data_IF_682656475219
#
_entry.id   IF_682656475219
#
_cell.length_a   1.000
_cell.length_b   1.000
_cell.length_c   1.000
_cell.angle_alpha   90.00
_cell.angle_beta   90.00
_cell.angle_gamma   90.00
#
_symmetry.space_group_name_H-M   'P 1'
#
loop_
_entity.id
_entity.type
_entity.pdbx_description
1 polymer ?
#
# COMPACT_ATOMS: atom_id res chain seq x y z
N UNK A 1 2.79 -22.44 6.23
CA UNK A 1 2.00 -21.15 5.80
C UNK A 1 2.86 -20.13 5.12
N UNK A 2 2.08 -19.83 4.30
CA UNK A 2 2.77 -19.02 3.05
C UNK A 2 3.00 -17.03 4.31
N UNK A 3 4.43 -16.95 3.57
CA UNK A 3 5.01 -15.63 4.18
C UNK A 3 4.82 -14.49 3.54
N UNK A 4 4.72 -13.16 3.89
CA UNK A 4 4.39 -11.85 3.10
C UNK A 4 5.42 -11.32 3.11
N UNK A 5 6.36 -11.02 2.09
CA UNK A 5 7.30 -9.81 2.20
C UNK A 5 6.57 -8.30 1.92
N UNK A 6 7.05 -7.54 2.52
CA UNK A 6 6.68 -6.11 1.82
C UNK A 6 7.80 -6.04 1.60
N UNK A 7 8.55 -5.42 0.45
CA UNK A 7 9.70 -4.66 0.29
C UNK A 7 9.72 -3.15 -0.27
N UNK A 8 9.64 -2.46 0.48
CA UNK A 8 8.45 -0.98 0.71
C UNK A 8 9.37 0.44 1.05
N UNK A 9 8.49 1.14 0.78
CA UNK A 9 8.61 2.56 1.92
C UNK A 9 8.21 2.84 2.99
N UNK A 10 9.76 3.42 4.04
CA UNK A 10 9.80 3.61 5.33
C UNK A 10 9.72 5.19 5.29
N UNK A 11 8.68 6.24 5.53
CA UNK A 11 8.37 7.47 5.51
C UNK A 11 8.51 7.94 7.12
N UNK A 12 8.98 9.02 7.62
CA UNK A 12 8.57 10.04 8.43
C UNK A 12 7.60 11.04 8.12
N UNK A 13 6.54 11.20 8.45
CA UNK A 13 5.24 12.17 7.85
C UNK A 13 5.83 13.55 9.12
N UNK A 14 6.01 14.57 8.54
CA UNK A 14 5.82 15.53 9.13
C UNK A 14 4.74 16.73 8.59
N UNK A 15 3.90 16.43 9.60
CA UNK A 15 2.79 17.07 9.46
C UNK A 15 2.45 18.69 10.03
N UNK A 16 2.29 19.44 9.06
CA UNK A 16 1.96 20.97 9.64
C UNK A 16 1.01 21.55 9.47
N UNK A 17 -0.09 22.04 10.52
CA UNK A 17 -1.51 22.54 10.39
C UNK A 17 -1.17 24.02 10.29
N UNK A 18 -2.22 24.28 8.96
CA UNK A 18 -1.77 25.60 8.64
C UNK A 18 -3.03 26.35 8.19
N UNK A 19 -2.78 27.56 7.98
CA UNK A 19 -4.63 28.27 7.93
C UNK A 19 -4.96 28.05 6.67
N UNK A 20 -4.04 27.98 5.91
CA UNK A 20 -4.48 27.54 4.16
C UNK A 20 -2.75 26.81 3.86
N UNK A 21 -2.94 26.14 2.43
CA UNK A 21 -2.46 25.99 1.81
C UNK A 21 -1.03 26.71 1.35
N UNK A 22 0.24 26.66 1.78
CA UNK A 22 1.25 27.94 1.12
C UNK A 22 1.12 28.21 -0.25
N UNK A 23 1.16 29.67 -0.68
CA UNK A 23 1.41 30.02 -1.89
C UNK A 23 2.73 30.46 -2.74
N UNK A 24 3.08 30.45 -3.67
CA UNK A 24 4.34 30.82 -4.08
C UNK A 24 4.42 32.28 -3.61
N UNK A 25 6.01 32.63 -2.60
CA UNK A 25 6.19 33.71 -2.18
C UNK A 25 5.97 34.18 -1.27
N UNK A 26 5.07 33.34 -0.52
CA UNK A 26 4.65 33.39 0.67
C UNK A 26 5.25 33.33 1.60
N UNK A 27 5.52 33.23 3.19
CA UNK A 27 6.04 32.78 4.15
C UNK A 27 4.36 33.02 5.14
N UNK A 28 4.41 31.87 5.56
CA UNK A 28 3.81 31.15 6.90
C UNK A 28 3.77 30.58 8.07
N UNK A 29 2.99 30.99 8.91
CA UNK A 29 3.20 30.22 10.15
C UNK A 29 2.54 29.28 10.55
N UNK A 30 2.83 28.03 10.89
CA UNK A 30 2.28 27.07 11.09
C UNK A 30 1.62 27.04 12.28
N UNK A 31 0.83 26.61 12.67
CA UNK A 31 -0.27 26.19 14.17
C UNK A 31 0.35 25.08 14.72
N UNK A 32 0.96 23.96 14.43
CA UNK A 32 0.95 22.56 14.76
C UNK A 32 2.31 22.08 14.09
N UNK A 33 2.71 21.20 14.83
CA UNK A 33 3.79 20.37 14.39
C UNK A 33 3.48 18.88 14.60
N UNK A 34 3.28 17.61 13.61
CA UNK A 34 2.83 16.40 14.07
C UNK A 34 4.18 15.28 13.50
N UNK A 35 4.52 15.08 14.15
CA UNK A 35 5.42 13.28 13.28
C UNK A 35 4.61 11.88 13.45
N UNK A 36 4.61 11.28 12.35
CA UNK A 36 3.77 10.54 12.31
C UNK A 36 4.49 9.28 11.57
N UNK A 37 4.49 8.00 11.63
CA UNK A 37 5.02 6.81 11.09
C UNK A 37 4.16 7.21 9.51
N UNK A 38 4.43 6.52 8.44
CA UNK A 38 4.10 6.37 7.68
C UNK A 38 5.08 5.95 6.41
N UNK A 39 4.54 6.13 4.97
CA UNK A 39 4.70 5.52 3.69
C UNK A 39 4.23 3.94 3.85
N UNK A 40 3.67 3.99 2.37
CA UNK A 40 2.80 2.55 1.71
C UNK A 40 3.29 1.49 2.09
N UNK A 41 4.87 1.47 1.95
CA UNK A 41 4.84 -0.13 2.53
C UNK A 41 5.16 -0.15 3.93
N UNK A 42 5.26 0.63 4.92
CA UNK A 42 5.07 0.82 6.55
C UNK A 42 3.87 0.40 6.41
N UNK A 43 2.28 1.02 5.79
CA UNK A 43 1.39 0.80 6.01
C UNK A 43 0.39 -0.38 5.66
N UNK A 44 1.17 -1.03 4.76
CA UNK A 44 0.78 -2.42 4.05
C UNK A 44 1.52 -3.25 4.57
N UNK A 45 2.68 -3.33 5.05
CA UNK A 45 3.28 -4.78 5.96
C UNK A 45 2.58 -4.52 7.54
N UNK A 46 1.68 -3.69 7.95
CA UNK A 46 1.45 -3.77 9.65
C UNK A 46 0.13 -3.99 9.07
N UNK A 47 -1.07 -3.38 7.79
CA UNK A 47 -2.02 -4.35 7.60
C UNK A 47 -1.95 -5.86 7.28
N UNK A 48 -1.21 -5.95 6.41
CA UNK A 48 -0.55 -7.93 6.26
C UNK A 48 -0.87 -8.61 8.02
N UNK A 49 0.12 -7.51 8.85
CA UNK A 49 0.49 -8.67 9.67
C UNK A 49 -1.04 -8.45 10.92
N UNK A 50 -1.48 -7.09 11.43
CA UNK A 50 -2.77 -7.24 11.74
C UNK A 50 -3.98 -8.21 10.83
N UNK A 51 -4.09 -8.23 9.68
CA UNK A 51 -4.60 -9.05 9.19
C UNK A 51 -4.28 -10.95 9.36
N UNK A 52 -3.05 -11.02 10.22
CA UNK A 52 -2.60 -12.23 10.48
C UNK A 52 -1.94 -13.35 9.77
N UNK A 53 -1.12 -12.52 8.69
CA UNK A 53 -0.17 -13.08 8.07
C UNK A 53 1.37 -12.92 8.69
N UNK A 54 2.40 -13.66 8.54
CA UNK A 54 3.73 -13.88 8.88
C UNK A 54 4.29 -12.99 7.83
N UNK A 55 4.18 -11.75 8.43
CA UNK A 55 4.94 -10.41 7.59
C UNK A 55 6.20 -9.91 7.93
N UNK A 56 6.57 -10.13 6.86
CA UNK A 56 8.30 -9.34 6.61
C UNK A 56 8.30 -8.33 6.13
N UNK A 57 8.95 -7.16 6.51
CA UNK A 57 9.34 -5.66 5.91
C UNK A 57 10.65 -5.89 5.52
N UNK A 58 11.03 -5.31 3.93
CA UNK A 58 12.18 -5.62 3.71
C UNK A 58 12.96 -3.59 3.16
N UNK A 59 13.69 -2.92 3.50
CA UNK A 59 13.85 -1.67 3.40
C UNK A 59 14.81 -1.22 3.92
N UNK A 60 15.21 0.20 4.02
CA UNK A 60 16.14 0.34 4.71
C UNK A 60 15.74 1.87 5.37
N UNK A 61 15.83 2.15 6.57
CA UNK A 61 15.85 3.52 7.42
C UNK A 61 17.43 4.33 7.58
N UNK A 62 17.33 5.58 7.85
CA UNK A 62 18.14 6.30 8.32
C UNK A 62 18.07 6.94 9.64
N UNK A 63 18.59 8.24 9.77
CA UNK A 63 18.43 8.97 10.73
C UNK A 63 16.79 9.61 11.16
N UNK A 64 16.55 9.22 12.26
CA UNK A 64 14.84 8.98 12.94
C UNK A 64 14.06 8.07 12.67
N UNK A 65 14.71 6.49 11.40
CA UNK A 65 14.24 5.57 11.83
C UNK A 65 13.58 4.68 12.39
N UNK A 66 14.04 4.92 13.91
CA UNK A 66 13.58 3.63 14.86
C UNK A 66 12.47 4.19 15.16
N UNK A 67 11.50 5.83 14.93
CA UNK A 67 10.16 5.44 15.05
C UNK A 67 9.15 3.84 14.18
N UNK A 68 9.84 3.88 13.03
CA UNK A 68 9.49 3.42 12.30
C UNK A 68 9.50 2.19 12.25
N UNK A 69 10.85 1.58 12.76
CA UNK A 69 11.14 -0.17 12.94
C UNK A 69 10.11 -0.65 14.49
N UNK A 70 10.39 0.64 15.11
CA UNK A 70 9.43 0.20 16.77
C UNK A 70 7.51 0.58 16.27
N UNK A 71 6.94 0.61 15.37
CA UNK A 71 5.85 0.65 14.89
C UNK A 71 6.01 -0.69 14.02
N UNK A 72 6.46 -0.84 13.14
CA UNK A 72 6.45 -2.31 12.81
C UNK A 72 6.44 -3.33 13.49
N UNK A 73 7.42 -3.15 14.37
CA UNK A 73 7.62 -4.13 15.36
C UNK A 73 6.53 -4.68 16.71
N UNK A 74 6.09 -3.29 16.89
CA UNK A 74 4.92 -3.06 17.62
C UNK A 74 3.65 -3.76 16.62
N UNK A 75 3.33 -3.53 15.71
CA UNK A 75 2.32 -3.89 14.86
C UNK A 75 2.56 -5.72 14.60
N UNK A 76 3.33 -6.40 14.65
CA UNK A 76 3.65 -7.64 14.54
C UNK A 76 4.84 -7.77 13.13
N UNK A 77 5.18 -7.11 12.22
CA UNK A 77 5.90 -7.48 11.31
C UNK A 77 7.65 -7.87 11.81
N UNK A 78 8.35 -8.36 11.05
CA UNK A 78 9.63 -8.92 11.52
C UNK A 78 10.34 -7.63 10.27
N UNK A 79 11.52 -7.09 10.87
CA UNK A 79 12.09 -6.30 10.51
C UNK A 79 13.29 -6.40 10.08
N UNK A 80 13.92 -7.94 10.38
CA UNK A 80 15.25 -8.41 9.91
C UNK A 80 15.82 -7.68 8.68
N UNK A 81 14.53 -7.78 7.63
CA UNK A 81 15.76 -7.29 6.59
C UNK A 81 15.29 -5.69 6.12
N UNK A 82 15.68 -4.95 7.31
CA UNK A 82 15.30 -3.65 7.36
C UNK A 82 16.50 -2.91 7.57
N UNK A 83 17.52 -2.70 6.59
CA UNK A 83 18.96 -1.81 6.73
C UNK A 83 18.79 -0.56 7.39
N UNK A 84 19.75 -0.20 8.18
CA UNK A 84 20.00 1.10 8.76
C UNK A 84 21.09 1.36 7.93
N UNK A 85 21.07 2.96 7.81
CA UNK A 85 22.56 2.95 6.47
C UNK A 85 22.22 4.71 7.40
N UNK A 86 23.85 5.26 6.85
CA UNK A 86 23.47 6.83 7.17
C UNK A 86 23.05 7.48 5.93
N UNK A 87 23.09 8.89 6.77
CA UNK A 87 21.70 9.72 5.82
C UNK A 87 20.43 9.94 6.49
N UNK A 88 19.55 10.35 6.00
CA UNK A 88 18.12 10.72 6.23
C UNK A 88 17.05 9.74 6.00
N UNK A 89 16.66 9.45 6.95
CA UNK A 89 15.21 7.97 5.95
C UNK A 89 14.42 8.87 5.17
N UNK A 90 13.80 8.60 4.55
CA UNK A 90 12.56 8.57 3.84
C UNK A 90 11.61 9.56 4.53
N UNK A 91 11.34 10.97 4.33
CA UNK A 91 10.37 11.59 5.19
C UNK A 91 9.40 12.52 3.78
N UNK A 92 8.28 12.81 4.81
CA UNK A 92 7.36 14.01 4.04
C UNK A 92 7.21 14.90 4.52
N UNK A 93 7.04 16.11 3.97
CA UNK A 93 6.14 17.64 4.45
C UNK A 93 5.46 17.63 4.19
N UNK A 94 3.81 17.87 4.92
CA UNK A 94 2.78 17.49 4.89
C UNK A 94 2.38 19.20 5.46
N UNK A 95 1.49 19.96 4.68
CA UNK A 95 0.73 20.86 4.91
C UNK A 95 -0.89 20.34 4.97
N UNK A 96 -1.50 20.75 6.25
CA UNK A 96 -2.47 20.36 6.01
C UNK A 96 -3.53 21.64 6.65
N UNK A 97 -4.31 21.82 6.07
CA UNK A 97 -5.25 23.64 6.49
C UNK A 97 -6.46 22.85 7.57
N UNK A 98 -7.43 23.72 7.91
CA UNK A 98 -8.34 23.55 8.61
C UNK A 98 -9.72 22.16 7.67
N UNK A 99 -9.78 22.65 6.37
CA UNK A 99 -10.56 21.59 6.01
C UNK A 99 -10.25 20.35 5.40
N UNK A 100 -9.08 20.53 6.06
CA UNK A 100 -8.29 18.94 5.67
C UNK A 100 -7.50 18.60 4.22
N UNK A 101 -7.69 19.86 3.56
CA UNK A 101 -6.69 20.15 2.20
C UNK A 101 -5.28 19.74 2.19
N UNK A 102 -3.99 19.10 2.23
CA UNK A 102 -3.22 19.09 2.06
C UNK A 102 -2.35 19.15 0.81
N UNK A 103 -0.95 19.02 1.04
CA UNK A 103 -0.15 19.41 -0.03
C UNK A 103 1.37 17.90 0.56
N UNK A 104 1.82 17.19 -0.11
CA UNK A 104 2.63 16.56 0.06
C UNK A 104 4.04 16.66 -0.36
N UNK A 105 5.19 17.14 -0.16
CA UNK A 105 6.46 16.71 -0.38
C UNK A 105 7.38 15.97 -0.08
N UNK A 106 7.42 15.00 -0.93
CA UNK A 106 8.11 13.58 -0.77
C UNK A 106 9.66 13.86 -1.16
N UNK A 107 10.51 13.40 -0.14
CA UNK A 107 12.18 13.01 0.01
C UNK A 107 12.09 11.35 0.15
N UNK A 108 12.76 10.82 -1.09
CA UNK A 108 12.98 9.38 -1.06
C UNK A 108 13.98 8.84 0.07
N UNK A 109 15.20 9.54 0.54
CA UNK A 109 15.86 9.15 1.58
C UNK A 109 16.73 8.26 1.59
N UNK A 110 16.55 7.37 2.33
CA UNK A 110 16.87 5.58 2.74
C UNK A 110 16.00 4.68 1.77
N UNK A 111 14.96 4.93 1.69
CA UNK A 111 14.30 4.43 0.37
C UNK A 111 14.90 4.33 -0.50
N UNK A 112 15.65 5.38 -1.28
CA UNK A 112 16.14 4.53 -2.33
C UNK A 112 18.09 4.49 -2.83
N UNK A 113 18.35 3.71 -1.32
CA UNK A 113 19.41 3.09 -0.65
C UNK A 113 19.39 1.57 -0.65
N UNK A 114 18.20 0.99 -1.12
CA UNK A 114 18.10 -0.48 -1.93
C UNK A 114 19.55 -1.01 -2.51
N UNK A 115 20.11 -1.68 -2.24
CA UNK A 115 21.13 -2.70 -2.74
C UNK A 115 20.92 -4.01 -3.77
N UNK A 116 21.40 -4.31 -4.42
CA UNK A 116 21.62 -5.92 -4.79
C UNK A 116 21.82 -7.03 -4.31
N UNK A 117 22.80 -6.67 -3.60
CA UNK A 117 23.06 -7.27 -2.35
C UNK A 117 22.28 -7.48 -1.11
N UNK A 118 20.93 -6.54 -0.91
CA UNK A 118 20.14 -6.65 -0.03
C UNK A 118 18.73 -7.31 -0.55
N UNK A 119 18.94 -7.09 -1.94
CA UNK A 119 17.66 -7.58 -2.50
C UNK A 119 17.99 -9.50 -2.14
N UNK A 120 19.23 -9.91 -2.68
CA UNK A 120 19.86 -11.35 -2.56
C UNK A 120 19.82 -12.25 -1.41
N UNK A 121 20.02 -11.11 -0.69
CA UNK A 121 20.11 -11.70 1.37
C UNK A 121 18.86 -11.85 1.62
N UNK A 122 17.99 -11.19 1.15
CA UNK A 122 16.69 -10.79 1.81
C UNK A 122 15.95 -12.22 1.07
N UNK A 123 15.26 -11.75 -0.31
CA UNK A 123 15.01 -13.12 -0.82
C UNK A 123 15.14 -14.73 -0.45
N UNK A 124 16.40 -15.12 -0.32
CA UNK A 124 16.56 -16.11 -0.13
C UNK A 124 16.08 -16.84 1.14
N UNK A 125 15.32 -16.39 1.54
CA UNK A 125 14.49 -16.71 3.01
C UNK A 125 12.77 -16.65 2.64
N UNK A 126 12.81 -16.78 1.21
CA UNK A 126 11.59 -17.22 0.72
C UNK A 126 10.78 -17.84 -0.26
N UNK A 127 10.54 -18.34 -0.49
CA UNK A 127 9.97 -19.45 -1.73
C UNK A 127 9.13 -19.70 -2.60
N UNK A 128 8.89 -20.29 -3.16
CA UNK A 128 7.28 -20.46 -4.27
C UNK A 128 6.30 -20.52 -3.20
N UNK A 129 5.48 -19.16 -4.06
CA UNK A 129 4.15 -19.07 -3.75
C UNK A 129 4.19 -18.01 -2.17
N UNK A 130 5.21 -17.61 -1.85
CA UNK A 130 5.49 -16.59 -0.49
C UNK A 130 4.71 -15.55 -1.55
N UNK A 131 4.25 -14.21 -0.88
CA UNK A 131 4.04 -13.27 -1.25
C UNK A 131 5.22 -12.17 -1.31
N UNK A 132 5.39 -11.71 -2.36
CA UNK A 132 5.82 -10.24 -2.60
C UNK A 132 5.36 -9.03 -2.62
N UNK A 133 5.07 -8.39 -1.61
CA UNK A 133 4.22 -6.82 -1.82
C UNK A 133 5.25 -5.93 -2.02
N UNK A 134 4.83 -4.95 -3.17
CA UNK A 134 5.65 -3.80 -3.93
C UNK A 134 4.38 -2.41 -3.76
N UNK A 135 5.45 -1.57 -3.89
CA UNK A 135 4.48 0.02 -4.36
C UNK A 135 6.03 0.87 -5.17
N UNK A 136 5.67 1.67 -5.66
CA UNK A 136 6.93 2.42 -6.14
C UNK A 136 7.04 3.76 -5.80
N UNK A 137 7.89 3.12 -4.61
CA UNK A 137 8.24 4.00 -3.56
C UNK A 137 9.95 4.10 -3.19
N UNK A 138 10.00 2.88 -3.67
CA UNK A 138 12.03 2.36 -3.76
C UNK A 138 12.65 2.31 -4.87
N UNK A 139 14.26 2.36 -5.30
CA UNK A 139 14.62 2.02 -5.86
C UNK A 139 14.92 0.39 -6.23
N UNK A 140 15.41 -0.06 -7.61
CA UNK A 140 15.85 -1.36 -8.42
C UNK A 140 14.44 -2.65 -7.95
N UNK A 141 13.32 -1.63 -8.19
CA UNK A 141 12.06 -2.65 -8.63
C UNK A 141 11.54 -3.50 -9.53
N UNK A 142 12.50 -3.14 -10.57
CA UNK A 142 12.53 -4.49 -11.34
C UNK A 142 13.44 -5.21 -11.16
N UNK A 143 14.77 -4.94 -10.59
CA UNK A 143 15.46 -6.40 -10.22
C UNK A 143 14.79 -7.49 -8.77
N UNK A 144 13.88 -6.58 -7.84
CA UNK A 144 13.33 -7.51 -7.09
C UNK A 144 12.25 -8.49 -7.43
N UNK A 145 11.57 -7.54 -8.42
CA UNK A 145 10.36 -8.37 -9.16
C UNK A 145 10.86 -9.62 -10.49
N UNK A 146 12.25 -9.21 -11.01
CA UNK A 146 12.85 -10.66 -11.72
C UNK A 146 13.17 -11.63 -10.75
N UNK A 147 14.04 -11.03 -9.64
CA UNK A 147 14.53 -12.22 -8.86
C UNK A 147 13.72 -13.01 -8.30
N UNK A 148 12.22 -12.48 -7.73
CA UNK A 148 11.40 -12.89 -7.02
C UNK A 148 10.65 -13.75 -7.64
N UNK A 149 10.65 -13.92 -9.57
CA UNK A 149 9.58 -14.34 -10.45
C UNK A 149 10.47 -15.63 -10.16
N UNK A 150 11.58 -15.37 -10.44
CA UNK A 150 12.74 -16.73 -10.67
C UNK A 150 12.37 -17.34 -9.07
N UNK A 151 12.13 -17.33 -8.22
CA UNK A 151 12.12 -17.90 -7.27
C UNK A 151 10.21 -18.79 -7.27
N UNK A 152 9.75 -17.90 -8.20
CA UNK A 152 7.99 -18.11 -8.07
C UNK A 152 7.31 -17.55 -7.11
N UNK A 153 7.72 -16.75 -6.23
CA UNK A 153 6.96 -15.72 -5.59
C UNK A 153 5.37 -15.21 -6.13
N UNK A 154 4.73 -15.09 -5.26
CA UNK A 154 3.34 -13.75 -5.88
C UNK A 154 3.48 -13.25 -5.90
N UNK A 155 3.63 -11.83 -7.04
CA UNK A 155 3.99 -10.28 -7.11
C UNK A 155 2.85 -9.76 -6.63
N UNK A 156 2.70 -8.82 -6.09
CA UNK A 156 1.65 -8.15 -5.59
C UNK A 156 2.33 -6.55 -5.83
N UNK A 157 1.63 -5.80 -6.73
CA UNK A 157 2.06 -4.82 -7.13
C UNK A 157 1.23 -3.50 -6.68
N UNK A 158 1.15 -2.58 -5.21
CA UNK A 158 0.28 -1.77 -5.54
C UNK A 158 1.41 -0.08 -6.18
N UNK A 159 0.63 -0.11 -7.75
CA UNK A 159 1.80 0.57 -8.99
C UNK A 159 1.95 2.26 -8.34
N UNK A 160 1.71 2.66 -7.18
CA UNK A 160 1.76 4.46 -6.93
C UNK A 160 2.83 4.41 -5.97
N UNK A 161 3.08 5.67 -5.81
CA UNK A 161 2.38 6.60 -7.17
C UNK A 161 3.11 6.29 -8.49
N UNK A 162 2.48 6.21 -9.60
CA UNK A 162 2.49 6.64 -11.08
C UNK A 162 3.39 7.55 -11.20
N UNK A 163 5.05 7.18 -11.95
CA UNK A 163 5.62 7.84 -12.47
C UNK A 163 6.30 7.50 -14.13
N UNK A 164 6.86 8.26 -14.87
CA UNK A 164 7.25 7.64 -16.39
C UNK A 164 7.76 6.30 -16.37
N UNK A 165 8.49 5.91 -14.97
CA UNK A 165 9.59 4.70 -15.10
C UNK A 165 8.53 3.52 -14.81
N UNK A 166 7.26 3.57 -13.88
CA UNK A 166 6.52 2.37 -13.79
C UNK A 166 6.36 2.14 -15.20
N UNK A 167 6.00 2.56 -16.57
CA UNK A 167 6.36 1.63 -17.50
C UNK A 167 7.15 0.63 -18.37
N UNK A 168 7.92 1.32 -17.62
CA UNK A 168 9.89 0.41 -18.20
C UNK A 168 9.72 -0.58 -17.05
N UNK A 169 8.76 -0.86 -15.89
CA UNK A 169 9.12 -2.28 -15.24
C UNK A 169 8.38 -3.16 -16.26
N UNK A 170 9.33 -4.81 -15.73
CA UNK A 170 8.74 -6.18 -16.28
C UNK A 170 7.24 -6.31 -15.33
N UNK A 171 6.32 -5.25 -15.49
CA UNK A 171 4.67 -5.66 -15.38
C UNK A 171 3.97 -6.66 -15.56
N UNK A 172 4.45 -7.27 -16.59
CA UNK A 172 4.26 -8.87 -17.00
C UNK A 172 4.57 -10.04 -16.47
N UNK A 173 5.25 -9.26 -15.03
CA UNK A 173 5.35 -10.69 -13.99
C UNK A 173 4.61 -10.26 -12.73
N UNK A 174 3.73 -9.41 -12.48
CA UNK A 174 3.00 -8.83 -11.86
C UNK A 174 2.03 -9.72 -11.74
N UNK A 175 1.64 -10.94 -10.66
CA UNK A 175 0.01 -12.11 -10.67
C UNK A 175 -1.02 -11.08 -9.96
N UNK A 176 -1.04 -10.09 -8.93
CA UNK A 176 -2.08 -9.46 -8.69
C UNK A 176 -1.84 -7.49 -8.32
N UNK A 177 -2.43 -7.03 -9.21
CA UNK A 177 -2.42 -5.53 -9.43
C UNK A 177 -2.95 -4.73 -8.53
N UNK A 178 -3.45 -3.91 -7.19
CA UNK A 178 -4.03 -3.81 -6.91
C UNK A 178 -3.73 -1.85 -6.81
N UNK A 179 -4.80 -0.93 -7.31
CA UNK A 179 -5.04 -0.03 -8.27
C UNK A 179 -5.79 0.87 -8.06
N UNK A 180 -5.92 2.22 -7.75
CA UNK A 180 -7.26 2.80 -8.06
C UNK A 180 -7.83 3.74 -9.58
N UNK A 181 -8.74 4.41 -9.98
CA UNK A 181 -9.06 4.20 -11.06
C UNK A 181 -8.13 5.31 -11.61
N UNK A 182 -7.58 6.16 -11.07
CA UNK A 182 -6.39 7.38 -11.13
C UNK A 182 -5.18 6.62 -12.15
N UNK A 183 -4.62 5.58 -10.94
CA UNK A 183 -3.67 4.87 -11.71
C UNK A 183 -3.71 3.40 -12.32
N UNK A 184 -5.29 2.92 -12.63
CA UNK A 184 -5.89 2.48 -14.24
C UNK A 184 -5.27 3.22 -14.81
N UNK A 185 -6.52 4.91 -14.50
CA UNK A 185 -6.14 5.31 -16.03
C UNK A 185 -4.94 5.81 -16.56
N UNK A 186 -4.07 5.94 -15.68
CA UNK A 186 -2.45 5.80 -16.33
C UNK A 186 -1.66 4.85 -16.95
N UNK A 187 -1.98 3.78 -16.29
CA UNK A 187 -1.70 2.52 -16.94
C UNK A 187 -1.93 2.14 -18.44
N UNK A 188 -3.39 2.19 -18.34
CA UNK A 188 -4.53 2.13 -19.83
C UNK A 188 -3.77 3.24 -20.93
N UNK A 189 -3.63 4.44 -20.13
CA UNK A 189 -3.14 5.48 -20.81
C UNK A 189 -4.54 5.98 -21.85
N UNK A 190 -5.51 6.09 -21.07
CA UNK A 190 -7.23 6.38 -21.34
C UNK A 190 -8.34 7.11 -20.07
N UNK A 191 -9.09 7.74 -20.33
CA UNK A 191 -9.99 7.66 -19.17
C UNK A 191 -11.19 6.63 -19.55
N UNK A 192 -11.60 6.08 -19.21
CA UNK A 192 -12.45 5.21 -18.95
C UNK A 192 -13.82 4.61 -18.05
N UNK A 193 -15.12 4.22 -17.92
CA UNK A 193 -15.36 3.64 -16.60
C UNK A 193 -14.77 2.41 -16.24
N UNK A 194 -14.96 2.27 -15.00
CA UNK A 194 -14.28 1.22 -14.42
C UNK A 194 -14.23 -0.17 -14.59
N UNK A 195 -15.08 -0.67 -15.27
CA UNK A 195 -15.61 -1.79 -16.12
C UNK A 195 -14.73 -1.78 -17.24
N UNK A 196 -14.36 -1.54 -17.90
CA UNK A 196 -13.62 -1.23 -19.20
C UNK A 196 -12.33 -0.76 -18.57
N UNK A 197 -11.59 0.00 -17.76
CA UNK A 197 -10.63 0.40 -17.34
C UNK A 197 -10.12 -1.41 -16.79
N UNK A 198 -11.22 -2.07 -16.10
CA UNK A 198 -10.36 -3.46 -15.64
C UNK A 198 -10.38 -4.83 -16.56
N UNK A 199 -11.14 -4.42 -17.63
CA UNK A 199 -11.33 -5.00 -19.24
C UNK A 199 -10.17 -4.88 -19.68
N UNK A 200 -9.17 -3.57 -20.34
CA UNK A 200 -8.26 -3.09 -20.42
C UNK A 200 -6.82 -3.70 -19.77
N UNK A 201 -7.11 -3.19 -18.53
CA UNK A 201 -6.03 -3.99 -17.80
C UNK A 201 -6.04 -5.86 -17.86
N UNK A 202 -6.83 -6.34 -17.49
CA UNK A 202 -6.48 -7.49 -18.05
C UNK A 202 -6.73 -8.07 -19.47
N UNK A 203 -6.68 -7.17 -20.02
CA UNK A 203 -6.12 -7.70 -21.60
C UNK A 203 -4.68 -7.37 -21.65
N UNK A 204 -4.08 -6.31 -21.48
CA UNK A 204 -2.77 -5.69 -20.73
C UNK A 204 -2.03 -7.22 -19.88
N UNK A 205 -2.50 -7.32 -19.40
CA UNK A 205 -1.79 -8.32 -18.26
C UNK A 205 -2.81 -9.42 -18.07
N UNK A 206 -2.79 -10.76 -18.78
CA UNK A 206 -3.93 -11.51 -18.89
C UNK A 206 -3.65 -12.51 -18.04
N UNK A 207 -2.42 -12.56 -17.34
CA UNK A 207 -1.97 -13.77 -16.67
C UNK A 207 -2.29 -13.28 -14.80
N UNK A 208 -2.43 -12.15 -15.07
CA UNK A 208 -2.52 -11.28 -13.60
C UNK A 208 -4.10 -11.51 -13.25
N UNK A 209 -4.42 -11.05 -12.01
CA UNK A 209 -5.38 -10.80 -11.00
C UNK A 209 -5.58 -9.48 -10.94
N UNK A 210 -7.07 -8.64 -11.10
CA UNK A 210 -6.94 -6.91 -11.21
C UNK A 210 -7.97 -6.70 -9.84
N UNK A 211 -7.42 -5.82 -8.95
CA UNK A 211 -8.44 -5.15 -7.93
C UNK A 211 -8.37 -4.18 -8.39
N UNK A 212 -9.72 -3.20 -8.44
CA UNK A 212 -9.63 -1.53 -8.72
C UNK A 212 -10.69 -1.23 -7.62
N UNK A 213 -10.01 -0.29 -6.90
CA UNK A 213 -10.97 0.54 -5.95
C UNK A 213 -11.39 1.48 -6.63
N UNK A 214 -12.65 2.05 -5.85
CA UNK A 214 -13.35 2.99 -6.78
C UNK A 214 -13.68 4.18 -5.51
N UNK A 215 -13.08 4.46 -4.36
CA UNK A 215 -12.95 5.56 -3.14
C UNK A 215 -14.81 4.80 -3.03
N UNK A 216 -15.79 5.48 -2.78
CA UNK A 216 -16.95 5.73 -1.91
C UNK A 216 -18.06 5.02 -2.93
N UNK A 217 -17.29 4.22 -4.20
CA UNK A 217 -18.23 2.64 -4.69
C UNK A 217 -17.80 1.22 -4.59
N UNK A 218 -16.71 1.59 -3.38
CA UNK A 218 -16.09 0.10 -3.01
C UNK A 218 -15.03 -0.48 -4.22
N UNK A 219 -14.97 -1.60 -4.70
CA UNK A 219 -13.77 -2.15 -5.49
C UNK A 219 -14.43 -3.27 -6.20
N UNK A 220 -14.09 -3.55 -7.25
CA UNK A 220 -13.96 -4.40 -7.92
C UNK A 220 -12.54 -5.31 -8.31
N UNK A 221 -13.20 -6.71 -8.60
CA UNK A 221 -12.05 -7.44 -8.69
C UNK A 221 -12.13 -8.40 -10.30
N UNK A 222 -11.32 -8.67 -10.81
CA UNK A 222 -11.46 -9.80 -12.10
C UNK A 222 -9.92 -10.47 -11.83
N UNK A 223 -10.80 -11.77 -12.46
CA UNK A 223 -9.34 -12.92 -12.51
C UNK A 223 -8.35 -13.32 -14.14
N UNK A 224 -7.56 -13.89 -13.45
CA UNK A 224 -7.13 -14.35 -15.10
C UNK A 224 -7.68 -14.94 -15.89
N UNK A 225 -7.09 -14.10 -17.18
CA UNK A 225 -7.84 -14.58 -18.12
C UNK A 225 -8.99 -13.92 -18.38
N UNK A 226 -9.56 -12.45 -17.67
CA UNK A 226 -11.19 -12.03 -17.67
C UNK A 226 -11.82 -12.93 -16.78
N UNK A 227 -12.92 -13.00 -17.55
CA UNK A 227 -13.90 -13.66 -16.60
C UNK A 227 -15.40 -12.34 -16.16
N UNK A 228 -16.16 -12.97 -14.91
CA UNK A 228 -16.81 -12.38 -14.43
C UNK A 228 -16.50 -11.29 -13.51
N UNK A 229 -16.56 -10.05 -13.57
CA UNK A 229 -16.34 -8.96 -12.69
C UNK A 229 -16.92 -9.19 -11.16
N UNK A 230 -16.23 -9.34 -10.41
CA UNK A 230 -16.75 -9.32 -8.69
C UNK A 230 -17.04 -7.82 -8.23
N UNK A 231 -18.07 -7.72 -7.75
CA UNK A 231 -17.87 -6.17 -7.01
C UNK A 231 -18.28 -5.80 -5.37
N UNK A 232 -18.16 -5.34 -4.60
CA UNK A 232 -18.41 -5.03 -3.42
C UNK A 232 -18.12 -3.68 -3.00
N UNK A 233 -19.44 -3.43 -2.49
CA UNK A 233 -19.55 -1.81 -2.03
C UNK A 233 -18.78 -1.29 -0.78
N UNK A 234 -19.13 -0.60 -0.45
CA UNK A 234 -18.24 0.49 0.73
C UNK A 234 -19.52 0.28 1.96
N UNK A 235 -19.12 -0.14 3.68
CA UNK A 235 -19.58 -0.04 4.44
C UNK A 235 -20.01 1.37 5.11
N UNK A 236 -21.37 1.85 5.89
CA UNK A 236 -21.69 2.80 5.71
C UNK A 236 -20.75 2.99 7.65
N UNK A 237 -19.91 4.08 7.57
CA UNK A 237 -19.07 4.84 8.41
C UNK A 237 -19.11 6.19 8.65
N UNK A 238 -18.94 7.09 9.65
CA UNK A 238 -18.51 8.48 9.60
C UNK A 238 -16.82 8.16 9.24
N UNK A 239 -16.84 8.66 8.63
CA UNK A 239 -15.63 9.29 7.38
C UNK A 239 -14.70 10.42 8.33
N UNK A 240 -13.85 10.08 8.74
CA UNK A 240 -12.63 11.24 9.97
C UNK A 240 -11.57 10.96 8.88
N UNK A 241 -10.45 10.16 8.55
CA UNK A 241 -9.81 10.78 7.53
C UNK A 241 -9.40 9.50 6.08
N UNK A 242 -9.22 10.00 5.57
CA UNK A 242 -9.16 8.60 4.22
C UNK A 242 -7.71 8.06 4.46
N UNK A 243 -6.66 8.38 4.92
CA UNK A 243 -5.23 8.05 5.69
C UNK A 243 -5.12 6.78 5.29
N UNK A 244 -4.00 6.22 4.76
CA UNK A 244 -4.03 4.33 4.78
C UNK A 244 -5.20 4.06 4.54
N UNK A 245 -5.97 4.36 3.84
CA UNK A 245 -7.66 3.31 3.61
C UNK A 245 -6.65 2.13 2.50
N UNK A 246 -6.29 2.86 1.50
CA UNK A 246 -6.01 2.14 0.27
C UNK A 246 -4.90 1.31 0.67
N UNK A 247 -3.77 1.33 1.99
CA UNK A 247 -3.20 0.30 2.30
C UNK A 247 -3.80 -0.69 3.11
N UNK A 248 -4.42 -0.06 3.52
CA UNK A 248 -5.44 -1.32 4.43
C UNK A 248 -5.78 -2.39 3.82
N UNK A 249 -6.73 -1.87 2.71
CA UNK A 249 -7.18 -2.42 1.99
C UNK A 249 -6.62 -3.60 1.42
N UNK A 250 -5.09 -3.30 0.44
CA UNK A 250 -4.32 -4.01 0.02
C UNK A 250 -4.04 -5.18 0.80
N UNK A 251 -3.54 -4.79 2.53
CA UNK A 251 -2.92 -5.69 3.23
C UNK A 251 -4.08 -6.84 3.50
N UNK A 252 -5.49 -6.61 3.83
CA UNK A 252 -6.69 -7.19 4.26
C UNK A 252 -6.72 -8.13 3.26
N UNK A 253 -6.85 -7.44 1.97
CA UNK A 253 -7.25 -8.42 0.62
C UNK A 253 -6.49 -9.23 0.18
N UNK A 254 -4.76 -8.82 0.26
CA UNK A 254 -4.05 -10.04 -0.12
C UNK A 254 -3.98 -11.37 1.13
N UNK A 255 -3.97 -10.74 2.53
CA UNK A 255 -4.16 -11.62 3.57
C UNK A 255 -5.24 -12.62 3.84
N UNK A 256 -6.40 -12.00 3.15
CA UNK A 256 -7.84 -13.05 3.60
C UNK A 256 -7.27 -13.76 2.04
N UNK A 257 -7.42 -13.35 1.14
CA UNK A 257 -7.48 -13.80 -0.65
C UNK A 257 -5.93 -15.47 -0.10
N UNK A 258 -4.74 -15.29 0.43
CA UNK A 258 -3.83 -15.82 0.87
C UNK A 258 -4.26 -17.22 1.83
N UNK A 259 -5.55 -16.99 2.26
CA UNK A 259 -5.82 -17.81 3.14
C UNK A 259 -7.07 -18.77 2.79
N UNK A 260 -7.96 -17.69 2.07
CA UNK A 260 -9.29 -18.41 1.93
C UNK A 260 -9.47 -18.89 0.34
N UNK A 261 -8.50 -18.25 -0.54
CA UNK A 261 -8.42 -18.18 -1.98
C UNK A 261 -10.28 -17.85 -2.19
N UNK A 262 -10.66 -17.25 -1.76
CA UNK A 262 -11.72 -16.82 -2.41
C UNK A 262 -11.79 -15.11 -2.44
N UNK A 263 -11.81 -14.67 -3.43
CA UNK A 263 -12.13 -12.77 -4.07
C UNK A 263 -12.71 -12.51 -3.34
N UNK A 264 -14.09 -13.13 -3.69
CA UNK A 264 -15.12 -12.24 -2.87
C UNK A 264 -15.21 -12.28 -1.25
N UNK A 265 -14.94 -12.80 -0.57
CA UNK A 265 -14.78 -12.80 0.78
C UNK A 265 -12.92 -11.81 1.16
N UNK A 266 -12.34 -11.70 -0.08
CA UNK A 266 -10.96 -11.06 0.40
C UNK A 266 -11.51 -9.68 0.32
N UNK A 267 -12.53 -9.35 -0.94
CA UNK A 267 -12.76 -7.57 -0.99
C UNK A 267 -13.71 -7.51 0.19
N UNK A 268 -14.76 -8.41 0.53
CA UNK A 268 -15.70 -7.95 2.09
C UNK A 268 -15.02 -7.28 3.10
N UNK A 269 -13.73 -8.51 3.23
CA UNK A 269 -13.05 -8.05 4.62
C UNK A 269 -12.50 -7.04 4.10
N UNK A 270 -11.19 -6.54 3.35
CA UNK A 270 -11.14 -5.75 2.86
C UNK A 270 -11.32 -3.84 2.98
N UNK A 271 -12.94 -4.12 2.24
CA UNK A 271 -13.49 -3.38 2.63
C UNK A 271 -14.39 -3.17 4.13
N UNK A 272 -14.04 -3.98 4.65
CA UNK A 272 -14.66 -3.83 6.22
C UNK A 272 -13.35 -3.37 6.99
N UNK A 273 -12.80 -3.46 6.57
CA UNK A 273 -11.30 -3.00 7.51
C UNK A 273 -10.59 -1.40 7.02
N UNK A 274 -10.94 -1.56 5.44
CA UNK A 274 -10.91 0.50 5.12
C UNK A 274 -11.85 0.95 5.92
N UNK A 275 -13.30 0.41 6.02
CA UNK A 275 -13.89 1.35 6.72
C UNK A 275 -13.99 1.79 8.44
N UNK A 276 -13.26 0.40 9.05
CA UNK A 276 -12.61 0.85 10.16
C UNK A 276 -11.55 1.93 10.07
N UNK A 277 -10.73 2.00 9.25
CA UNK A 277 -9.30 2.95 8.90
C UNK A 277 -10.33 4.43 8.60
N UNK A 278 -11.26 4.27 8.11
CA UNK A 278 -11.40 5.96 7.52
C UNK A 278 -12.24 6.22 8.74
N UNK A 279 -12.74 5.49 9.45
CA UNK A 279 -13.27 5.84 10.88
C UNK A 279 -12.45 6.16 11.79
N UNK A 280 -11.02 6.42 11.78
CA UNK A 280 -10.19 7.35 12.71
C UNK A 280 -9.27 8.02 12.20
N UNK A 281 -8.25 8.72 13.07
CA UNK A 281 -7.32 9.76 12.60
C UNK A 281 -5.99 8.73 12.56
N UNK A 282 -4.99 9.28 11.24
CA UNK A 282 -4.40 9.16 11.64
C UNK A 282 -3.89 7.69 10.09
N UNK A 283 -2.65 7.32 10.12
CA UNK A 283 -2.33 6.50 8.89
C UNK A 283 -2.12 4.79 9.86
N UNK A 284 -0.87 4.48 10.28
CA UNK A 284 -0.34 3.14 11.05
C UNK A 284 -1.53 3.05 11.99
N UNK A 285 -1.97 4.09 13.30
CA UNK A 285 -2.16 3.94 14.40
C UNK A 285 -3.80 3.45 13.91
N UNK A 286 -4.09 3.84 12.72
CA UNK A 286 -5.98 3.81 12.17
C UNK A 286 -6.41 2.15 12.22
N UNK A 287 -5.01 1.42 11.62
CA UNK A 287 -5.20 0.50 11.12
C UNK A 287 -5.96 -0.63 12.23
N UNK A 288 -6.72 -1.57 11.56
CA UNK A 288 -7.72 -2.44 13.18
C UNK A 288 -6.78 -3.58 12.99
N UNK A 289 -6.74 -4.35 13.76
CA UNK A 289 -6.88 -5.93 13.97
C UNK A 289 -7.65 -6.36 13.89
N UNK A 290 -7.41 -8.23 13.16
CA UNK A 290 -8.09 -8.81 12.61
C UNK A 290 -9.28 -9.18 13.91
N UNK A 291 -9.35 -9.04 15.06
CA UNK A 291 -10.08 -9.48 15.81
C UNK A 291 -11.41 -8.04 15.40
N UNK A 292 -10.81 -6.90 15.94
CA UNK A 292 -11.49 -5.84 15.47
C UNK A 292 -12.66 -5.83 14.07
N UNK A 293 -11.99 -6.38 13.09
CA UNK A 293 -12.62 -6.37 11.59
C UNK A 293 -13.90 -7.57 11.90
N UNK A 294 -13.70 -8.94 12.51
CA UNK A 294 -14.12 -9.59 12.27
C UNK A 294 -15.07 -9.82 13.49
N UNK A 295 -15.06 -8.41 14.42
CA UNK A 295 -16.03 -8.31 15.50
C UNK A 295 -16.73 -7.77 15.11
N UNK A 296 -16.98 -6.46 14.73
CA UNK A 296 -18.01 -5.20 14.27
C UNK A 296 -19.00 -5.49 13.22
N UNK A 297 -20.31 -5.52 13.33
CA UNK A 297 -21.14 -5.17 12.87
C UNK A 297 -21.95 -3.79 12.37
N UNK A 298 -21.25 -3.81 10.86
CA UNK A 298 -21.61 -2.73 10.38
C UNK A 298 -22.64 -2.88 8.93
N UNK A 299 -23.12 -2.52 8.34
CA UNK A 299 -23.99 -2.16 6.84
C UNK A 299 -23.41 -1.90 5.91
N UNK A 300 -23.91 -2.70 4.95
CA UNK A 300 -23.35 -2.13 3.27
C UNK A 300 -23.88 -0.62 3.56
N UNK A 301 -23.29 0.08 2.78
CA UNK A 301 -23.85 1.15 2.36
C UNK A 301 -25.15 1.75 1.09
N UNK A 302 -26.11 2.01 0.97
CA UNK A 302 -27.42 1.54 0.21
C UNK A 302 -26.85 2.54 -0.83
#
# INVERSE_FOLDING_TARGET
MRKALCFGSLNIDYVYDVPHILRPGETLASTNRSIYPGGKGLNQSIALAKAGVATFHAGAVGEGGELLLETLQDSGVDTRFVRTIEGLSGHTVIQRDANGQNNIILYGGSNQAITEEQIDETLQYFSSGDYLLLQNEINLIPSIMTKAAEIGMVIVLNPSPIDEKLLAYPLELVDIFLLNEIEAMDIVGSESPPDELLRSLSSKFPEAQIVLTLGEEGALYLDRKGGKILKHGIFDVEVVDTTAAGDTFTGYFIATLAKTNDPQEALRVASLASALVVSRLGAAPSIPTKEEVYSIHIYLKE
#
